data_IF_009359960402
#
_entry.id   IF_009359960402
#
_cell.length_a   1.000
_cell.length_b   1.000
_cell.length_c   1.000
_cell.angle_alpha   90.00
_cell.angle_beta   90.00
_cell.angle_gamma   90.00
#
_symmetry.space_group_name_H-M   'P 1'
#
loop_
_entity.id
_entity.type
_entity.pdbx_description
1 polymer ?
#
# COMPACT_ATOMS: atom_id res chain seq x y z
N UNK A 1 -5.89 -7.53 11.75
CA UNK A 1 -6.18 -6.94 10.22
C UNK A 1 -4.06 -7.82 10.04
N UNK A 2 -4.72 -8.31 8.74
CA UNK A 2 -3.30 -9.21 8.39
C UNK A 2 -2.94 -8.91 6.90
N UNK A 3 -3.16 -7.61 6.51
CA UNK A 3 -2.51 -6.58 5.08
C UNK A 3 -1.58 -6.12 5.31
N UNK A 4 -1.22 -6.64 6.50
CA UNK A 4 0.35 -5.14 6.72
C UNK A 4 2.00 -6.59 6.44
N UNK A 5 2.67 -5.47 5.45
CA UNK A 5 3.76 -6.34 5.55
C UNK A 5 4.63 -6.54 6.73
N UNK A 6 5.74 -8.23 6.51
CA UNK A 6 6.10 -8.42 7.56
C UNK A 6 7.54 -7.27 8.23
N UNK A 7 7.70 -6.38 6.81
CA UNK A 7 8.92 -5.29 6.74
C UNK A 7 8.50 -4.34 7.31
N UNK A 8 7.18 -3.89 7.89
CA UNK A 8 6.67 -2.44 8.10
C UNK A 8 7.45 -2.04 9.52
N UNK A 9 7.55 -0.80 9.48
CA UNK A 9 8.02 -0.18 10.76
C UNK A 9 6.41 0.04 11.26
N UNK A 10 6.67 -0.42 12.66
CA UNK A 10 5.70 -1.14 13.36
C UNK A 10 5.18 -0.02 14.33
N UNK A 11 5.86 1.34 14.32
CA UNK A 11 5.88 2.72 15.03
C UNK A 11 5.06 3.97 14.06
N UNK A 12 5.65 3.58 12.67
CA UNK A 12 4.49 4.22 11.78
C UNK A 12 3.19 3.39 11.47
N UNK A 13 2.70 2.06 11.31
CA UNK A 13 1.35 1.78 11.32
C UNK A 13 0.95 1.55 12.28
N UNK A 14 1.52 1.37 13.51
CA UNK A 14 0.52 1.45 14.84
C UNK A 14 -0.08 3.20 14.93
N UNK A 15 0.61 4.68 14.37
CA UNK A 15 -0.05 5.64 14.34
C UNK A 15 -0.78 5.67 13.51
N UNK A 16 -0.63 5.60 11.90
CA UNK A 16 -1.82 5.07 10.86
C UNK A 16 -3.09 4.41 11.53
N UNK A 17 -3.00 3.51 11.92
CA UNK A 17 -4.26 2.86 12.54
C UNK A 17 -4.66 3.46 13.48
N UNK A 18 -4.50 3.91 13.98
CA UNK A 18 -5.10 4.81 15.64
C UNK A 18 -5.52 5.85 14.97
N UNK A 19 -5.21 6.39 14.11
CA UNK A 19 -6.07 7.74 13.24
C UNK A 19 -6.84 7.45 12.23
N UNK A 20 -6.69 6.60 11.63
CA UNK A 20 -8.00 5.90 11.01
C UNK A 20 -9.03 5.11 11.50
N UNK A 21 -8.54 4.54 13.37
CA UNK A 21 -9.98 4.11 14.00
C UNK A 21 -10.48 5.74 14.68
N UNK A 22 -9.48 6.74 15.47
CA UNK A 22 -10.19 7.57 14.94
C UNK A 22 -11.06 8.67 15.03
N UNK A 23 -10.73 8.92 13.32
CA UNK A 23 -11.16 8.83 11.97
C UNK A 23 -12.84 8.27 11.67
N UNK A 24 -12.77 6.67 11.59
CA UNK A 24 -13.54 6.37 11.80
C UNK A 24 -14.55 6.13 13.13
N UNK A 25 -14.56 6.36 14.08
CA UNK A 25 -15.48 6.79 15.03
C UNK A 25 -16.00 8.29 15.59
N UNK A 26 -15.18 8.87 15.23
CA UNK A 26 -15.28 10.23 15.10
C UNK A 26 -16.14 10.66 13.98
N UNK A 27 -16.59 9.86 12.11
CA UNK A 27 -16.91 10.05 11.69
C UNK A 27 -18.68 9.40 11.70
N UNK A 28 -18.49 8.28 12.68
CA UNK A 28 -19.64 7.30 12.39
C UNK A 28 -19.74 6.55 11.06
N UNK A 29 -18.74 6.20 11.02
CA UNK A 29 -18.48 4.98 9.42
C UNK A 29 -18.88 3.86 9.70
N UNK A 30 -19.93 3.51 8.14
CA UNK A 30 -20.42 2.12 8.32
C UNK A 30 -19.75 1.67 7.51
N UNK A 31 -19.14 -0.07 7.88
CA UNK A 31 -18.09 -0.81 7.33
C UNK A 31 -18.76 -1.26 6.01
N UNK A 32 -20.24 -1.23 5.55
CA UNK A 32 -21.04 -1.66 5.41
C UNK A 32 -20.95 -3.16 5.33
N UNK A 33 -21.99 -4.09 5.15
CA UNK A 33 -22.22 -5.47 4.85
C UNK A 33 -21.05 -6.74 5.19
N UNK A 34 -20.62 -7.13 5.80
CA UNK A 34 -19.39 -8.61 6.20
C UNK A 34 -19.83 -9.66 4.56
N UNK A 35 -18.35 -9.32 4.28
CA UNK A 35 -18.50 -10.43 2.84
C UNK A 35 -18.17 -12.20 4.04
N UNK A 36 -18.97 -12.71 3.34
CA UNK A 36 -19.15 -14.02 4.28
C UNK A 36 -18.70 -14.77 3.16
N UNK A 37 -18.64 -14.80 1.73
CA UNK A 37 -18.14 -15.74 0.95
C UNK A 37 -16.71 -15.86 0.77
N UNK A 38 -16.00 -16.62 -0.05
CA UNK A 38 -14.91 -16.69 -0.64
C UNK A 38 -14.97 -15.88 -1.68
N UNK A 39 -13.71 -14.46 -1.56
CA UNK A 39 -13.84 -13.48 -1.93
C UNK A 39 -13.19 -14.07 -3.74
N UNK A 40 -12.20 -14.71 -3.92
CA UNK A 40 -11.95 -15.45 -5.03
C UNK A 40 -13.42 -16.10 -6.21
N UNK A 41 -14.24 -16.52 -5.12
CA UNK A 41 -15.94 -16.82 -6.25
C UNK A 41 -16.56 -15.97 -5.94
N UNK A 42 -16.33 -14.97 -4.97
CA UNK A 42 -17.20 -13.57 -5.55
C UNK A 42 -16.99 -12.70 -6.64
N UNK A 43 -15.37 -12.96 -6.91
CA UNK A 43 -15.00 -12.17 -8.04
C UNK A 43 -15.03 -12.85 -9.32
N UNK A 44 -14.91 -14.13 -9.33
CA UNK A 44 -15.21 -15.17 -10.50
C UNK A 44 -17.25 -14.63 -10.69
N UNK A 45 -17.83 -14.52 -10.11
CA UNK A 45 -19.03 -14.06 -9.63
C UNK A 45 -19.09 -12.86 -10.55
N UNK A 46 -18.11 -11.82 -11.08
CA UNK A 46 -18.14 -10.10 -11.21
C UNK A 46 -18.40 -8.98 -10.19
N UNK A 47 -17.77 -9.56 -8.50
CA UNK A 47 -17.59 -8.77 -7.88
C UNK A 47 -16.71 -7.76 -8.04
N UNK A 48 -16.72 -6.61 -7.82
CA UNK A 48 -14.98 -5.57 -8.14
C UNK A 48 -15.09 -5.73 -6.70
N UNK A 49 -13.85 -6.14 -6.15
CA UNK A 49 -13.03 -5.65 -4.71
C UNK A 49 -12.34 -5.25 -5.07
N UNK A 50 -11.77 -3.69 -4.20
CA UNK A 50 -10.86 -3.37 -4.04
C UNK A 50 -9.74 -3.99 -3.34
N UNK A 51 -8.40 -3.43 -4.63
CA UNK A 51 -7.04 -4.09 -4.37
C UNK A 51 -6.18 -3.00 -3.81
N UNK A 52 -5.44 -3.45 -2.55
CA UNK A 52 -4.17 -3.56 -2.07
C UNK A 52 -3.22 -2.55 -3.21
N UNK A 53 -2.47 -1.79 -2.65
CA UNK A 53 -1.68 -1.22 -3.49
C UNK A 53 -0.29 -2.41 -4.35
N UNK A 54 -0.08 -2.26 -5.75
CA UNK A 54 0.52 -3.95 -5.66
C UNK A 54 1.83 -3.67 -6.16
N UNK A 55 2.39 -2.30 -6.04
CA UNK A 55 3.57 -1.61 -5.75
C UNK A 55 4.37 -0.76 -4.63
N UNK A 56 5.13 -0.16 -4.72
CA UNK A 56 5.71 0.56 -3.29
C UNK A 56 5.34 2.16 -4.14
N UNK A 57 5.39 2.17 -5.33
CA UNK A 57 4.26 3.37 -6.01
C UNK A 57 3.16 4.07 -5.90
N UNK A 58 2.75 2.95 -5.96
CA UNK A 58 1.10 2.89 -5.99
C UNK A 58 0.56 3.28 -4.38
N UNK A 59 2.27 2.70 -3.55
CA UNK A 59 1.15 2.96 -2.08
C UNK A 59 1.90 4.28 -1.79
N UNK A 60 2.66 4.94 -2.06
CA UNK A 60 3.11 5.80 -2.10
C UNK A 60 1.73 7.30 -2.14
N UNK A 61 1.64 7.04 -3.55
CA UNK A 61 0.55 7.76 -4.31
C UNK A 61 -0.66 7.36 -3.33
N UNK A 62 -1.31 6.20 -2.89
CA UNK A 62 -2.33 6.35 -1.88
C UNK A 62 -2.32 6.96 -0.89
N UNK A 63 -1.26 6.70 -0.26
CA UNK A 63 -0.57 7.80 1.26
C UNK A 63 -0.20 9.15 0.75
N UNK A 64 -0.10 9.50 -0.16
CA UNK A 64 -0.02 11.35 -0.10
C UNK A 64 -1.74 11.66 -0.40
N UNK A 65 -2.27 10.94 -1.34
CA UNK A 65 -3.69 11.12 -1.30
C UNK A 65 -4.78 10.96 0.19
N UNK A 66 -4.29 10.64 0.92
CA UNK A 66 -4.98 9.95 2.23
C UNK A 66 -4.57 11.16 3.44
N UNK A 67 -5.44 11.92 3.61
CA UNK A 67 -5.26 13.25 4.64
C UNK A 67 -5.49 12.50 6.15
N UNK A 68 -5.97 11.54 6.08
CA UNK A 68 -6.36 11.14 7.10
C UNK A 68 -4.74 10.35 7.99
N UNK A 69 -4.44 9.42 7.42
CA UNK A 69 -2.88 8.59 7.34
C UNK A 69 -2.06 9.33 7.40
N UNK A 70 -2.36 10.64 6.29
CA UNK A 70 -0.77 11.58 6.48
C UNK A 70 -1.21 12.27 8.11
N UNK A 71 -1.88 12.51 8.53
CA UNK A 71 -2.30 13.49 9.62
C UNK A 71 -1.33 12.43 10.99
N UNK A 72 -0.83 11.62 10.64
CA UNK A 72 0.15 10.63 11.89
C UNK A 72 1.26 10.76 12.13
N UNK A 73 1.77 11.51 10.84
CA UNK A 73 3.19 11.95 10.60
C UNK A 73 3.25 13.68 10.83
N UNK A 74 4.48 13.45 11.52
CA UNK A 74 4.56 15.61 11.39
C UNK A 74 5.26 15.63 9.98
N UNK A 75 5.14 17.03 9.69
CA UNK A 75 5.44 17.41 8.26
C UNK A 75 6.64 16.99 8.28
N UNK A 76 7.87 17.54 8.45
CA UNK A 76 8.71 17.51 8.57
C UNK A 76 9.51 15.24 8.43
N UNK A 77 8.67 14.91 9.02
CA UNK A 77 9.08 13.07 8.80
C UNK A 77 8.89 12.49 7.75
N UNK A 78 7.34 13.10 7.13
CA UNK A 78 6.47 12.87 6.04
C UNK A 78 7.50 13.09 5.29
N UNK A 79 8.16 14.29 4.47
CA UNK A 79 9.07 15.00 3.78
C UNK A 79 10.16 13.94 3.26
N UNK A 80 10.54 13.69 4.86
CA UNK A 80 11.91 12.42 4.41
C UNK A 80 11.17 11.11 4.24
N UNK A 81 10.33 10.87 4.89
CA UNK A 81 10.00 9.35 4.39
C UNK A 81 9.31 9.37 3.29
N UNK A 82 8.99 10.17 2.23
CA UNK A 82 8.51 10.20 0.77
C UNK A 82 9.97 10.72 -0.07
N UNK A 83 10.56 11.50 0.25
CA UNK A 83 12.15 11.41 -0.25
C UNK A 83 13.00 10.35 -0.65
N UNK A 84 13.36 9.18 0.79
CA UNK A 84 13.51 8.11 1.10
C UNK A 84 12.95 6.97 0.38
N UNK A 85 11.52 7.01 0.06
CA UNK A 85 10.91 5.62 -0.26
C UNK A 85 10.96 6.12 -1.73
N UNK A 86 10.55 7.25 -2.25
CA UNK A 86 10.44 7.68 -3.81
C UNK A 86 11.75 7.22 -4.33
N UNK A 87 12.95 7.75 -3.93
CA UNK A 87 14.36 7.31 -4.40
C UNK A 87 14.55 5.65 -4.47
N UNK A 88 13.92 5.16 -3.48
CA UNK A 88 14.17 3.53 -3.23
C UNK A 88 13.21 2.88 -4.34
N UNK A 89 12.10 3.13 -5.04
CA UNK A 89 10.93 3.18 -5.59
C UNK A 89 11.72 2.91 -6.84
N UNK A 90 12.62 3.87 -7.30
CA UNK A 90 13.17 4.65 -8.77
C UNK A 90 14.59 3.77 -8.72
N UNK A 91 15.14 3.86 -8.11
CA UNK A 91 16.35 2.56 -7.65
C UNK A 91 15.61 1.24 -8.38
N UNK A 92 15.06 0.57 -7.24
CA UNK A 92 14.83 -0.49 -7.43
C UNK A 92 13.63 -0.37 -8.78
N UNK A 93 13.09 -0.25 -9.64
CA UNK A 93 12.93 0.12 -11.03
C UNK A 93 14.25 0.34 -12.37
N UNK A 94 14.94 0.91 -11.78
CA UNK A 94 16.19 1.18 -12.43
C UNK A 94 17.20 -0.35 -12.34
N UNK A 95 17.20 -0.84 -11.38
CA UNK A 95 17.93 -2.32 -11.21
C UNK A 95 17.32 -3.17 -12.46
N UNK A 96 18.27 -3.57 -12.80
CA UNK A 96 18.13 -5.15 -13.76
C UNK A 96 18.74 -6.15 -12.83
N UNK A 97 17.41 -6.93 -12.66
CA UNK A 97 17.14 -8.32 -12.07
C UNK A 97 17.69 -9.66 -12.51
N UNK A 98 17.80 -10.60 -11.67
CA UNK A 98 18.14 -12.27 -12.82
C UNK A 98 16.88 -12.50 -12.78
N UNK A 99 15.56 -12.14 -13.06
CA UNK A 99 14.65 -12.10 -13.55
C UNK A 99 14.15 -11.58 -15.33
N UNK A 100 15.22 -10.68 -14.80
CA UNK A 100 15.12 -9.54 -17.09
C UNK A 100 16.03 -10.59 -17.62
N UNK A 101 17.48 -10.95 -16.59
CA UNK A 101 18.21 -11.58 -17.15
C UNK A 101 18.13 -12.78 -17.66
N UNK A 102 17.24 -13.37 -16.87
CA UNK A 102 17.18 -15.29 -16.88
C UNK A 102 15.92 -15.22 -18.30
N UNK A 103 15.14 -14.02 -18.66
CA UNK A 103 13.90 -13.74 -18.87
C UNK A 103 14.50 -13.13 -21.06
N UNK A 104 15.32 -12.52 -21.07
CA UNK A 104 15.43 -11.16 -21.89
C UNK A 104 16.70 -12.20 -22.58
N UNK A 105 17.69 -12.72 -21.64
CA UNK A 105 18.78 -12.82 -22.29
C UNK A 105 19.46 -13.57 -23.66
N UNK A 106 18.48 -14.48 -23.86
CA UNK A 106 18.42 -15.01 -25.11
C UNK A 106 17.51 -14.60 -25.89
N UNK A 107 16.80 -13.83 -25.91
CA UNK A 107 15.45 -12.96 -26.50
C UNK A 107 16.55 -11.62 -27.26
N UNK A 108 17.61 -11.74 -27.59
CA UNK A 108 18.50 -11.05 -28.21
C UNK A 108 18.43 -11.61 -29.85
N UNK A 109 17.77 -10.40 -30.69
CA UNK A 109 17.97 -11.04 -32.56
C UNK A 109 19.76 -11.37 -32.56
#
# INVERSE_FOLDING_TARGET
YRSVDSMVNRYLMAAGLLKSFDDGISRDLDPGEPEERNIYEAMEAGKQVEKLPMSLGDALDRLEADDVVMSALPDEMAKVFFHYKRDEWEKFNATVTNWDLETYWDCLP
#
